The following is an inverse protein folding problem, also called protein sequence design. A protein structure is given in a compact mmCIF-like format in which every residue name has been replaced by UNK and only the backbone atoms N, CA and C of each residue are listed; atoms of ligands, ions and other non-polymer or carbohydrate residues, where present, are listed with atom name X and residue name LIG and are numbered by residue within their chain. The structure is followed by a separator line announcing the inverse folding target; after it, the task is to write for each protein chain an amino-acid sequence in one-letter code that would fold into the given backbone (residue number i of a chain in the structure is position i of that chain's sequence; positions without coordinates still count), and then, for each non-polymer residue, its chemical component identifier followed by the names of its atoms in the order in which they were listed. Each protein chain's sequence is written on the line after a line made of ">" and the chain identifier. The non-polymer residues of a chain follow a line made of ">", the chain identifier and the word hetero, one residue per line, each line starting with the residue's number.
data_IF_684265879415
#
_entry.id   IF_684265879415
#
_cell.length_a   1.000
_cell.length_b   1.000
_cell.length_c   1.000
_cell.angle_alpha   90.00
_cell.angle_beta   90.00
_cell.angle_gamma   90.00
#
_symmetry.space_group_name_H-M   'P 1'
#
loop_
_entity.id
_entity.type
_entity.pdbx_description
1 polymer ?
#
# COMPACT_ATOMS: atom_id res chain seq x y z
N UNK A 1 0.33 12.11 -4.63
CA UNK A 1 0.80 10.94 -4.12
C UNK A 1 0.05 10.09 -3.05
N UNK A 2 -0.68 9.50 -2.90
CA UNK A 2 -1.76 9.25 -1.79
C UNK A 2 -1.43 7.95 -0.73
N UNK A 3 -0.87 6.92 -1.80
CA UNK A 3 -0.58 5.60 -1.01
C UNK A 3 0.91 5.41 -0.63
N UNK A 4 2.11 6.08 -1.63
CA UNK A 4 3.69 5.91 -1.44
C UNK A 4 3.94 4.80 -1.79
N UNK A 5 3.36 3.40 -2.05
CA UNK A 5 3.87 2.50 -2.21
C UNK A 5 5.28 2.01 -3.46
N UNK A 6 5.03 2.99 -4.27
CA UNK A 6 6.10 3.07 -5.44
C UNK A 6 7.36 3.88 -5.24
N UNK A 7 7.61 3.65 -3.38
CA UNK A 7 8.86 4.41 -3.28
C UNK A 7 9.85 3.48 -3.81
N UNK A 8 11.02 4.75 -4.35
CA UNK A 8 12.05 4.05 -4.80
C UNK A 8 13.48 5.05 -4.46
N UNK A 9 14.19 4.27 -4.39
CA UNK A 9 16.11 4.89 -4.19
C UNK A 9 16.54 5.44 -5.06
N UNK A 10 16.68 7.35 -5.15
CA UNK A 10 17.58 7.70 -6.11
C UNK A 10 18.74 7.84 -5.53
N UNK A 11 19.93 7.92 -6.45
CA UNK A 11 21.38 8.36 -6.27
C UNK A 11 21.32 9.72 -6.03
N UNK A 12 22.25 10.13 -4.80
CA UNK A 12 21.86 11.70 -4.35
C UNK A 12 20.62 11.65 -3.68
N UNK A 13 19.85 11.42 -3.65
CA UNK A 13 18.88 11.92 -2.86
C UNK A 13 18.60 10.88 -1.41
N UNK A 14 18.32 12.19 -0.19
CA UNK A 14 18.31 11.65 1.07
C UNK A 14 17.23 10.68 1.62
N UNK A 15 15.99 10.94 0.94
CA UNK A 15 14.80 9.88 1.25
C UNK A 15 14.61 9.41 0.02
N UNK A 16 13.73 8.15 -0.14
CA UNK A 16 13.31 7.38 -1.12
C UNK A 16 11.94 8.36 -1.91
N UNK A 17 11.72 8.20 -3.05
CA UNK A 17 11.00 9.39 -4.00
C UNK A 17 9.97 8.38 -4.89
N UNK A 18 8.82 9.09 -4.55
CA UNK A 18 7.67 8.06 -5.12
C UNK A 18 7.88 8.46 -6.48
N UNK A 19 7.83 7.13 -7.24
CA UNK A 19 7.87 7.03 -8.65
C UNK A 19 6.67 7.49 -9.32
N UNK A 20 5.55 7.26 -9.20
CA UNK A 20 4.83 8.01 -10.11
C UNK A 20 4.28 8.88 -9.88
N UNK A 21 5.00 10.05 -9.54
CA UNK A 21 5.27 11.31 -9.46
C UNK A 21 6.41 12.74 -9.42
N UNK A 22 7.72 11.58 -9.43
CA UNK A 22 8.50 12.26 -9.62
C UNK A 22 9.39 12.33 -11.31
N UNK A 23 9.67 13.50 -11.56
CA UNK A 23 9.82 14.08 -12.77
C UNK A 23 11.60 13.06 -13.01
N UNK A 24 11.36 12.65 -14.55
CA UNK A 24 12.92 12.50 -14.39
C UNK A 24 13.75 12.89 -14.53
N UNK A 25 15.18 13.49 -14.66
CA UNK A 25 15.95 14.48 -14.72
C UNK A 25 17.08 13.21 -15.58
N UNK A 26 18.12 14.20 -16.49
CA UNK A 26 19.44 13.68 -16.97
C UNK A 26 19.90 13.32 -15.94
N UNK A 27 21.21 12.04 -16.40
CA UNK A 27 21.95 11.35 -15.13
C UNK A 27 21.30 10.96 -14.28
N UNK A 28 20.08 11.30 -13.74
CA UNK A 28 19.37 10.30 -12.66
C UNK A 28 19.48 8.68 -12.55
N UNK A 29 20.19 8.42 -11.50
CA UNK A 29 20.09 6.82 -11.30
C UNK A 29 19.03 6.11 -10.16
N UNK A 30 18.43 5.27 -10.42
CA UNK A 30 17.15 4.71 -9.83
C UNK A 30 17.57 3.26 -9.43
N UNK A 31 17.27 2.99 -7.90
CA UNK A 31 17.72 1.99 -7.62
C UNK A 31 15.92 1.34 -6.93
N UNK A 32 15.46 0.19 -7.61
CA UNK A 32 13.88 -0.21 -7.46
C UNK A 32 14.04 -1.47 -6.44
N UNK A 33 15.40 -2.17 -6.31
CA UNK A 33 15.43 -3.30 -5.45
C UNK A 33 16.62 -3.38 -4.23
N UNK A 34 17.42 -2.44 -4.13
CA UNK A 34 18.34 -2.07 -3.00
C UNK A 34 17.24 -2.04 -1.64
N UNK A 35 17.91 -2.15 -0.62
CA UNK A 35 17.45 -2.26 0.77
C UNK A 35 16.72 -1.29 1.00
N UNK A 36 17.15 0.08 0.93
CA UNK A 36 16.90 0.99 0.93
C UNK A 36 14.89 1.18 0.34
N UNK A 37 15.40 0.97 -0.42
CA UNK A 37 13.62 0.83 -1.63
C UNK A 37 12.70 -0.46 -0.69
N UNK A 38 13.29 -1.35 -0.84
CA UNK A 38 12.63 -2.37 -0.05
C UNK A 38 11.97 -2.22 1.39
N UNK A 39 12.71 -1.79 2.09
CA UNK A 39 12.58 -1.45 2.94
C UNK A 39 11.19 -0.56 3.40
N UNK A 40 11.34 0.98 3.00
CA UNK A 40 10.19 1.74 2.38
C UNK A 40 9.19 1.09 1.64
N UNK A 41 9.57 0.51 0.82
CA UNK A 41 7.99 -0.76 0.67
C UNK A 41 6.96 -1.14 1.11
N UNK A 42 8.05 -1.83 2.04
CA UNK A 42 7.73 -2.85 3.36
C UNK A 42 7.43 -1.98 4.76
N UNK A 43 7.40 -0.75 4.96
CA UNK A 43 6.66 -0.27 5.43
C UNK A 43 5.65 0.22 5.27
N UNK A 44 5.39 0.70 3.82
CA UNK A 44 4.01 1.24 3.66
C UNK A 44 3.24 0.42 3.66
N UNK A 45 3.46 -0.41 3.36
CA UNK A 45 2.51 -1.97 3.20
C UNK A 45 2.10 -1.57 5.11
N UNK A 46 2.89 -2.02 5.55
CA UNK A 46 2.51 -2.08 6.83
C UNK A 46 1.66 -1.18 7.25
N UNK A 47 1.90 0.04 6.92
CA UNK A 47 0.81 0.96 7.32
C UNK A 47 -0.79 1.31 6.64
N UNK A 48 -0.66 0.33 5.32
CA UNK A 48 -2.01 0.06 4.60
C UNK A 48 -2.46 -0.75 5.16
N UNK A 49 -2.14 -2.19 5.89
CA UNK A 49 -2.92 -3.06 6.81
C UNK A 49 -3.22 -2.62 7.98
N UNK A 50 -2.43 -1.68 8.66
CA UNK A 50 -2.85 -1.54 9.90
C UNK A 50 -3.86 -1.40 10.50
N UNK A 51 -4.66 -0.94 9.12
CA UNK A 51 -6.29 -0.07 9.35
C UNK A 51 -7.19 -0.99 8.50
N UNK A 52 -6.48 -1.80 7.82
CA UNK A 52 -7.32 -2.66 6.43
C UNK A 52 -7.60 -4.13 7.50
N UNK A 53 -9.39 -4.62 7.21
CA UNK A 53 -9.88 -5.36 7.99
C UNK A 53 -8.98 -6.84 7.62
N UNK A 54 -9.42 -7.62 8.30
CA UNK A 54 -9.65 -8.76 7.99
C UNK A 54 -10.59 -9.69 7.48
N UNK A 55 -11.10 -9.11 6.24
CA UNK A 55 -12.28 -9.29 5.32
C UNK A 55 -11.78 -10.14 4.69
N UNK A 56 -10.22 -10.88 3.94
CA UNK A 56 -10.66 -11.07 3.23
C UNK A 56 -11.05 -12.48 2.63
N UNK A 57 -11.80 -13.54 3.72
CA UNK A 57 -12.68 -14.75 3.29
C UNK A 57 -13.84 -14.28 2.76
N UNK A 58 -14.63 -13.20 3.37
CA UNK A 58 -15.45 -12.66 2.53
C UNK A 58 -15.78 -11.17 1.86
N UNK A 59 -14.89 -11.01 1.50
CA UNK A 59 -14.45 -9.95 0.34
C UNK A 59 -14.55 -10.38 -0.77
N UNK A 60 -15.75 -9.86 -1.48
CA UNK A 60 -15.63 -10.34 -2.93
C UNK A 60 -14.63 -10.01 -4.07
N UNK A 61 -13.74 -9.23 -3.77
CA UNK A 61 -12.18 -9.49 -4.40
C UNK A 61 -11.42 -10.04 -3.44
N UNK A 62 -11.80 -11.00 -2.94
CA UNK A 62 -10.65 -11.86 -2.29
C UNK A 62 -10.34 -12.52 -3.50
N UNK A 63 -8.78 -12.48 -3.64
CA UNK A 63 -7.95 -13.87 -5.15
C UNK A 63 -7.73 -12.86 -5.92
N UNK A 64 -8.63 -11.46 -6.49
CA UNK A 64 -7.91 -10.41 -7.37
C UNK A 64 -7.99 -9.52 -7.12
N UNK A 65 -7.36 -9.33 -5.46
CA UNK A 65 -7.19 -8.04 -5.40
C UNK A 65 -5.95 -7.64 -4.87
N UNK A 66 -5.56 -6.41 -5.53
CA UNK A 66 -4.35 -5.92 -5.79
C UNK A 66 -3.56 -5.58 -4.48
N UNK A 67 -4.11 -5.12 -3.17
CA UNK A 67 -3.47 -5.07 -1.94
C UNK A 67 -2.88 -6.20 -1.61
N UNK A 68 -4.02 -8.14 -2.08
CA UNK A 68 -3.52 -8.87 -1.51
C UNK A 68 -2.36 -9.11 -2.36
N UNK A 69 -1.86 -9.12 -3.50
CA UNK A 69 -0.84 -9.29 -4.24
C UNK A 69 0.37 -8.55 -3.93
N UNK A 70 -0.01 -7.36 -3.52
CA UNK A 70 1.28 -6.38 -3.68
C UNK A 70 1.29 -6.99 -1.99
N UNK A 71 0.97 -6.77 -0.71
CA UNK A 71 1.52 -7.61 0.24
C UNK A 71 1.82 -8.73 0.38
N UNK A 72 2.11 -9.82 -0.67
CA UNK A 72 2.55 -10.68 -0.45
C UNK A 72 3.62 -10.78 -1.36
N UNK A 73 3.85 -9.41 -2.16
CA UNK A 73 5.30 -9.65 -2.99
C UNK A 73 6.21 -8.53 -2.04
N UNK A 74 5.60 -7.34 -1.20
CA UNK A 74 6.50 -6.32 -0.53
C UNK A 74 5.92 -6.34 1.24
N UNK A 75 5.04 -7.32 1.66
CA UNK A 75 4.99 -7.32 2.46
C UNK A 75 5.61 -7.77 4.04
N UNK A 76 5.59 -7.60 5.24
CA UNK A 76 5.59 -9.09 6.11
C UNK A 76 4.85 -10.00 6.37
N UNK A 77 5.19 -11.21 6.74
CA UNK A 77 4.24 -12.28 7.00
C UNK A 77 3.52 -12.29 8.45
N UNK A 78 4.23 -11.08 9.34
CA UNK A 78 3.58 -11.08 10.63
C UNK A 78 3.41 -9.21 10.78
N UNK A 79 1.83 -9.11 10.98
CA UNK A 79 1.53 -7.64 11.96
C UNK A 79 2.22 -7.41 13.25
N UNK A 80 2.97 -6.28 13.46
CA UNK A 80 3.63 -6.05 14.74
C UNK A 80 2.13 -5.37 15.53
N UNK A 81 0.92 -4.59 14.74
CA UNK A 81 -0.25 -3.90 15.12
C UNK A 81 -1.54 -5.09 15.69
N UNK A 82 -1.60 -3.82 16.37
CA UNK A 82 -2.67 -5.35 17.98
C UNK A 82 -4.13 -4.45 18.75
N UNK A 83 -3.44 -3.04 18.13
CA UNK A 83 -4.56 -2.57 18.96
C UNK A 83 -6.07 -2.49 17.85
N UNK A 84 -7.13 -1.75 18.15
CA UNK A 84 -8.08 -1.91 17.70
C UNK A 84 -8.29 -1.33 15.87
N UNK A 85 -8.34 -1.56 15.35
CA UNK A 85 -8.60 -0.72 13.69
C UNK A 85 -10.02 0.26 13.74
N UNK A 86 -9.44 1.24 13.38
CA UNK A 86 -10.63 2.15 12.71
C UNK A 86 -11.67 1.34 11.70
N UNK A 87 -13.11 1.54 12.03
CA UNK A 87 -14.51 1.45 11.41
C UNK A 87 -14.88 2.68 10.82
N UNK A 88 -15.47 2.34 9.52
CA UNK A 88 -15.81 3.65 8.66
C UNK A 88 -17.52 2.92 8.22
N UNK A 89 -18.69 3.85 8.93
CA UNK A 89 -19.57 3.64 8.31
C UNK A 89 -19.66 3.52 6.41
N UNK A 90 -20.67 2.12 6.18
CA UNK A 90 -20.58 2.11 4.45
C UNK A 90 -21.81 3.38 4.20
N UNK A 91 -21.34 3.62 2.81
CA UNK A 91 -21.89 5.00 1.83
C UNK A 91 -22.83 4.05 1.04
N UNK A 92 -24.05 4.66 1.08
CA UNK A 92 -24.88 4.49 -0.09
C UNK A 92 -24.75 5.21 -1.37
N UNK A 93 -24.04 4.37 -2.25
CA UNK A 93 -24.19 5.87 -3.18
C UNK A 93 -25.15 5.02 -4.79
N UNK A 94 -26.23 4.34 -4.30
CA UNK A 94 -26.80 3.31 -5.66
C UNK A 94 -26.94 1.81 -5.36
N UNK A 95 -28.28 1.28 -6.27
CA UNK A 95 -28.13 0.19 -6.12
C UNK A 95 -26.97 -0.85 -7.11
N UNK A 96 -26.44 -0.10 -7.63
CA UNK A 96 -25.38 -0.69 -9.08
C UNK A 96 -24.02 -0.75 -8.21
N UNK A 97 -23.61 -0.83 -6.50
CA UNK A 97 -22.30 -0.21 -6.33
C UNK A 97 -22.41 -0.56 -4.38
N UNK A 98 -21.68 -1.98 -4.23
CA UNK A 98 -22.02 -2.03 -2.77
C UNK A 98 -20.93 -1.44 -2.44
N UNK A 99 -20.83 -0.90 -1.18
CA UNK A 99 -19.24 -0.08 -0.66
C UNK A 99 -19.22 -0.89 0.93
N UNK A 100 -17.83 -0.93 0.89
CA UNK A 100 -17.09 -1.72 2.04
C UNK A 100 -16.15 -0.30 2.61
N UNK A 101 -16.90 0.56 2.89
CA UNK A 101 -15.63 1.56 3.25
C UNK A 101 -14.70 0.93 3.97
N UNK A 102 -14.46 0.54 5.34
CA UNK A 102 -13.90 0.00 6.12
C UNK A 102 -12.83 -0.64 5.51
N UNK A 103 -12.65 -1.28 4.20
CA UNK A 103 -11.53 -2.20 3.21
C UNK A 103 -10.55 -0.93 2.56
N UNK A 104 -11.54 0.23 2.38
CA UNK A 104 -10.98 1.20 1.55
C UNK A 104 -9.88 1.83 2.02
N UNK A 105 -8.46 2.13 0.91
CA UNK A 105 -7.38 2.77 1.72
C UNK A 105 -6.83 3.98 0.36
#
# INVERSE_FOLDING_TARGET
>A
ANCRMCLVDVEGAPKPQPACSTPIADGMKIHTQNEKAKASQKAVMEFLLINHPLDCPICDQGGECELQDVAMDYGSDVSRFTEGKRIVADSDIGALIQTDMTRCI
#
